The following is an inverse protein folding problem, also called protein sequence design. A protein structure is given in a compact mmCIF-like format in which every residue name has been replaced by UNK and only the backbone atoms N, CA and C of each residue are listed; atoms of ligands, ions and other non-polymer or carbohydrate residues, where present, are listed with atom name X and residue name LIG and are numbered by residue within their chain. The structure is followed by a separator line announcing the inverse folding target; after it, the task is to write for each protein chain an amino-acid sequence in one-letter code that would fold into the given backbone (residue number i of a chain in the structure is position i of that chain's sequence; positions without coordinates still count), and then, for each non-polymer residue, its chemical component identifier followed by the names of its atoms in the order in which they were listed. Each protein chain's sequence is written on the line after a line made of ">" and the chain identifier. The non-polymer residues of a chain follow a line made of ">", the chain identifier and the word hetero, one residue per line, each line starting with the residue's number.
data_IF_654374580936
#
_entry.id   IF_654374580936
#
_cell.length_a   1.000
_cell.length_b   1.000
_cell.length_c   1.000
_cell.angle_alpha   90.00
_cell.angle_beta   90.00
_cell.angle_gamma   90.00
#
_symmetry.space_group_name_H-M   'P 1'
#
loop_
_entity.id
_entity.type
_entity.pdbx_description
1 polymer ?
#
# COMPACT_ATOMS: atom_id res chain seq x y z
N UNK A 1 6.65 31.41 10.96
CA UNK A 1 6.58 30.22 10.86
C UNK A 1 6.48 29.16 9.64
N UNK A 2 7.34 28.05 10.07
CA UNK A 2 7.43 26.82 8.65
C UNK A 2 6.38 26.18 8.35
N UNK A 3 6.12 26.46 7.24
CA UNK A 3 4.84 25.55 6.83
C UNK A 3 5.70 23.96 6.21
N UNK A 4 5.20 22.74 6.69
CA UNK A 4 5.55 21.70 5.69
C UNK A 4 5.92 22.03 4.10
N UNK A 5 7.20 21.37 4.04
CA UNK A 5 7.34 21.67 2.00
C UNK A 5 7.69 20.55 1.90
N UNK A 6 7.06 19.47 2.54
CA UNK A 6 7.05 18.10 1.60
C UNK A 6 6.21 17.06 2.62
N UNK A 7 5.79 16.54 1.74
CA UNK A 7 5.02 15.38 2.13
C UNK A 7 5.60 13.84 2.18
N UNK A 8 5.38 13.07 2.93
CA UNK A 8 5.62 11.78 3.04
C UNK A 8 4.66 11.03 2.17
N UNK A 9 5.84 9.97 2.00
CA UNK A 9 5.00 8.98 0.75
C UNK A 9 3.97 8.29 2.00
N UNK A 10 4.18 8.01 2.98
CA UNK A 10 2.56 7.74 3.56
C UNK A 10 1.63 8.34 3.70
N UNK A 11 1.99 10.24 3.71
CA UNK A 11 0.80 11.22 4.21
C UNK A 11 0.48 11.09 2.60
N UNK A 12 0.80 10.63 1.45
CA UNK A 12 -0.18 10.95 0.46
C UNK A 12 -0.40 9.70 -0.06
N UNK A 13 -0.76 8.29 1.06
CA UNK A 13 -1.35 7.23 0.94
C UNK A 13 -2.49 7.43 1.45
N UNK A 14 -2.23 8.38 2.54
CA UNK A 14 -3.54 8.79 3.60
C UNK A 14 -4.48 9.60 2.73
N UNK A 15 -3.64 10.44 1.68
CA UNK A 15 -4.58 11.45 1.34
C UNK A 15 -5.57 10.90 0.55
N UNK A 16 -5.02 9.19 -0.02
CA UNK A 16 -5.83 8.50 -1.01
C UNK A 16 -7.03 7.51 -0.17
N UNK A 17 -6.91 7.97 1.15
CA UNK A 17 -7.92 7.16 2.26
C UNK A 17 -7.43 5.84 2.69
N UNK A 18 -6.36 5.73 2.55
CA UNK A 18 -5.28 4.91 3.19
C UNK A 18 -4.66 4.86 4.24
N UNK A 19 -4.87 3.60 5.50
CA UNK A 19 -4.29 3.91 6.34
C UNK A 19 -3.10 2.62 6.26
N UNK A 20 -1.82 3.07 6.83
CA UNK A 20 -0.69 1.78 6.87
C UNK A 20 -1.35 1.10 8.47
N UNK A 21 -1.46 -0.30 8.09
CA UNK A 21 -1.94 -1.23 9.30
C UNK A 21 -0.19 -1.95 9.70
N UNK A 22 0.55 -2.29 8.79
CA UNK A 22 1.56 -3.04 9.07
C UNK A 22 2.97 -2.02 8.58
N UNK A 23 4.26 -2.39 9.27
CA UNK A 23 5.27 -1.92 8.70
C UNK A 23 6.02 -2.51 8.98
N UNK A 24 7.25 -3.51 8.58
CA UNK A 24 8.47 -4.27 9.22
C UNK A 24 9.20 -4.32 7.70
N UNK A 25 10.82 -4.78 8.12
CA UNK A 25 11.30 -4.76 6.78
C UNK A 25 11.19 -5.33 5.64
N UNK A 26 10.29 -6.21 5.40
CA UNK A 26 9.69 -7.28 4.28
C UNK A 26 8.49 -7.00 4.14
N UNK A 27 7.57 -6.42 4.72
CA UNK A 27 6.21 -6.03 4.29
C UNK A 27 5.97 -4.41 4.79
N UNK A 28 5.32 -3.78 4.14
CA UNK A 28 4.45 -2.59 4.38
C UNK A 28 2.88 -2.90 3.81
N UNK A 29 1.98 -2.50 4.71
CA UNK A 29 0.49 -2.92 4.33
C UNK A 29 -0.20 -1.63 4.39
N UNK A 30 -1.18 -1.34 3.69
CA UNK A 30 -2.22 -0.23 3.51
C UNK A 30 -3.79 -0.54 3.11
N UNK A 31 -4.49 -0.46 4.12
CA UNK A 31 -6.00 -0.69 3.68
C UNK A 31 -6.34 0.66 3.80
N UNK A 32 -7.71 0.73 2.65
CA UNK A 32 -8.92 1.55 2.87
C UNK A 32 -10.24 1.29 2.53
N UNK A 33 -10.92 1.43 3.71
CA UNK A 33 -12.06 1.28 3.84
C UNK A 33 -13.36 1.37 2.58
N UNK A 34 -13.58 1.29 2.06
CA UNK A 34 -14.83 1.94 1.13
C UNK A 34 -16.71 1.20 1.72
N UNK A 35 -16.47 1.90 2.67
CA UNK A 35 -18.43 1.87 3.61
C UNK A 35 -18.97 1.71 2.85
N UNK A 36 -19.08 2.80 1.43
CA UNK A 36 -20.20 2.30 0.70
C UNK A 36 -20.95 0.85 0.29
N UNK A 37 -19.37 0.62 -0.17
CA UNK A 37 -20.12 -0.78 -1.18
C UNK A 37 -19.25 -1.95 -0.23
N UNK A 38 -18.79 -2.21 1.31
CA UNK A 38 -18.68 -2.46 1.91
C UNK A 38 -17.34 -3.30 1.77
N UNK A 39 -16.40 -2.83 1.11
CA UNK A 39 -15.33 -3.57 0.83
C UNK A 39 -14.04 -2.72 1.50
N UNK A 40 -13.06 -3.87 1.90
CA UNK A 40 -11.54 -2.91 2.35
C UNK A 40 -11.24 -3.41 1.58
N UNK A 41 -9.79 -2.34 0.60
CA UNK A 41 -8.66 -2.29 -0.17
C UNK A 41 -7.60 -2.53 0.31
N UNK A 42 -7.06 -3.57 0.15
CA UNK A 42 -5.68 -3.75 0.54
C UNK A 42 -4.41 -3.76 -0.32
N UNK A 43 -3.29 -3.07 0.35
CA UNK A 43 -2.25 -3.40 -0.71
C UNK A 43 -1.26 -3.16 -0.03
N UNK A 44 -0.74 -4.64 -0.41
CA UNK A 44 0.53 -5.37 0.49
C UNK A 44 2.14 -4.54 -0.44
N UNK A 45 3.22 -4.11 0.00
CA UNK A 45 4.05 -3.93 -0.62
C UNK A 45 5.30 -5.39 -0.01
N UNK A 46 5.56 -6.19 -0.20
CA UNK A 46 6.35 -7.10 0.29
C UNK A 46 7.87 -7.20 -0.67
N UNK A 47 8.87 -7.38 0.27
CA UNK A 47 10.07 -7.81 -0.15
C UNK A 47 11.12 -9.15 0.35
N UNK A 48 10.73 -9.79 -1.04
CA UNK A 48 11.06 -11.17 -0.37
C UNK A 48 12.58 -11.45 -0.60
N UNK A 49 13.09 -12.54 0.30
CA UNK A 49 14.12 -12.63 0.68
C UNK A 49 15.37 -13.15 -0.75
N UNK A 50 14.92 -13.40 -1.82
CA UNK A 50 15.29 -13.49 -3.15
C UNK A 50 15.46 -11.71 -3.59
N UNK A 51 15.65 -11.01 -3.16
CA UNK A 51 15.49 -9.73 -3.64
C UNK A 51 14.01 -9.48 -4.96
N UNK A 52 13.14 -10.30 -4.70
CA UNK A 52 12.20 -9.60 -5.71
C UNK A 52 11.10 -8.92 -5.01
N UNK A 53 10.75 -8.43 -5.34
CA UNK A 53 9.95 -7.17 -5.08
C UNK A 53 8.05 -7.51 -5.64
N UNK A 54 7.28 -7.65 -4.37
CA UNK A 54 5.48 -7.64 -5.11
C UNK A 54 4.81 -6.66 -4.71
N UNK A 55 3.83 -6.16 -5.00
CA UNK A 55 2.67 -5.26 -5.12
C UNK A 55 1.37 -6.24 -5.06
N UNK A 56 0.64 -5.83 -3.84
CA UNK A 56 -0.42 -7.21 -4.05
C UNK A 56 -1.46 -6.04 -3.91
N UNK A 57 -2.77 -6.05 -4.93
CA UNK A 57 -3.82 -5.22 -4.77
C UNK A 57 -4.74 -6.11 -4.29
N UNK A 58 -5.15 -5.81 -3.08
CA UNK A 58 -6.59 -6.98 -3.32
C UNK A 58 -7.98 -6.14 -2.52
N UNK A 59 -9.20 -7.25 -2.42
CA UNK A 59 -9.79 -6.19 -1.65
C UNK A 59 -10.59 -7.85 -0.98
N UNK A 60 -11.86 -7.28 0.20
CA UNK A 60 -12.10 -8.31 1.10
C UNK A 60 -13.59 -7.42 2.04
N UNK A 61 -14.50 -8.27 1.81
CA UNK A 61 -15.48 -7.58 2.70
C UNK A 61 -15.31 -7.06 4.10
N UNK A 62 -16.03 -6.44 4.12
CA UNK A 62 -15.52 -5.57 5.86
C UNK A 62 -16.20 -6.87 7.31
N UNK A 63 -17.05 -7.30 6.92
CA UNK A 63 -17.57 -8.13 7.60
C UNK A 63 -16.67 -9.25 7.79
N UNK A 64 -15.47 -9.55 7.62
CA UNK A 64 -14.54 -10.51 7.92
C UNK A 64 -15.03 -11.75 7.08
N UNK A 65 -15.55 -11.63 6.18
CA UNK A 65 -15.71 -12.88 5.07
C UNK A 65 -14.04 -13.38 3.99
N UNK A 66 -13.36 -13.45 4.75
CA UNK A 66 -12.27 -13.92 4.67
C UNK A 66 -12.00 -14.11 2.88
N UNK A 67 -12.35 -13.52 2.22
CA UNK A 67 -12.44 -13.92 0.42
C UNK A 67 -12.03 -12.95 0.13
N UNK A 68 -11.04 -13.05 -0.47
CA UNK A 68 -10.26 -11.63 -1.03
C UNK A 68 -10.03 -11.70 -2.44
N UNK A 69 -10.54 -10.96 -3.23
CA UNK A 69 -9.99 -10.72 -4.75
C UNK A 69 -9.01 -9.83 -4.98
N UNK A 70 -8.16 -10.39 -5.84
CA UNK A 70 -7.53 -9.51 -7.08
C UNK A 70 -8.51 -8.62 -7.24
N UNK A 71 -7.33 -7.17 -7.24
CA UNK A 71 -7.97 -5.74 -8.07
C UNK A 71 -6.96 -5.41 -8.53
N UNK A 72 -7.69 -4.60 -9.59
CA UNK A 72 -6.48 -3.79 -10.39
C UNK A 72 -5.91 -2.63 -9.58
N UNK A 73 -4.82 -1.69 -9.73
CA UNK A 73 -3.59 -1.21 -8.92
C UNK A 73 -3.98 0.55 -9.83
N UNK A 74 -4.44 1.50 -10.16
CA UNK A 74 -4.23 2.36 -10.57
C UNK A 74 -3.01 3.03 -10.31
N UNK A 75 -1.96 3.43 -11.76
CA UNK A 75 -1.12 3.92 -11.90
C UNK A 75 -0.35 4.61 -11.40
N UNK A 76 -1.38 6.14 -10.40
CA UNK A 76 -0.72 6.37 -9.77
C UNK A 76 -0.39 6.19 -8.14
N UNK A 77 -1.39 4.96 -7.66
CA UNK A 77 -1.15 4.38 -6.31
C UNK A 77 -0.16 3.34 -6.84
N UNK A 78 0.29 2.92 -8.38
CA UNK A 78 1.61 1.99 -8.26
C UNK A 78 2.84 2.69 -8.08
N UNK A 79 2.90 3.91 -8.08
CA UNK A 79 3.77 4.81 -8.44
C UNK A 79 4.30 5.12 -6.70
N UNK A 80 3.33 5.28 -6.10
CA UNK A 80 3.06 5.47 -4.54
C UNK A 80 4.30 4.46 -4.02
N UNK A 81 3.47 3.20 -4.37
CA UNK A 81 3.98 2.43 -3.86
C UNK A 81 5.69 1.94 -4.24
N UNK A 82 5.88 2.08 -5.75
CA UNK A 82 7.58 2.11 -6.19
C UNK A 82 8.41 3.21 -5.02
N UNK A 83 7.59 4.09 -4.91
CA UNK A 83 8.26 5.35 -4.18
C UNK A 83 8.38 5.02 -2.70
N UNK A 84 7.55 4.13 -2.14
CA UNK A 84 7.93 3.65 -0.78
C UNK A 84 8.46 2.32 -0.75
N UNK A 85 8.78 1.24 -1.51
CA UNK A 85 9.91 0.18 -1.82
C UNK A 85 11.31 1.70 -2.05
N UNK A 86 10.93 2.49 -2.50
CA UNK A 86 12.91 2.77 -2.58
C UNK A 86 12.92 3.62 -1.40
N UNK A 87 11.89 4.27 -0.73
CA UNK A 87 12.37 4.92 0.35
C UNK A 87 12.56 3.67 1.56
N UNK A 88 11.92 2.32 1.36
CA UNK A 88 12.58 1.44 2.37
C UNK A 88 13.87 1.02 2.05
N UNK A 89 15.03 1.76 1.10
CA UNK A 89 15.94 0.96 0.66
C UNK A 89 15.66 -0.40 -0.32
N UNK A 90 14.63 -0.45 -0.65
CA UNK A 90 14.38 -2.09 -1.63
C UNK A 90 14.90 -1.77 -2.78
N UNK A 91 15.89 -2.37 -3.30
CA UNK A 91 16.36 -2.45 -4.65
C UNK A 91 15.26 -3.04 -5.13
N UNK A 92 14.84 -2.93 -6.40
CA UNK A 92 14.26 -3.36 -7.73
C UNK A 92 15.41 -4.33 -8.52
N UNK A 93 14.85 -5.50 -8.86
CA UNK A 93 15.88 -6.22 -9.25
C UNK A 93 15.45 -6.62 -10.48
N UNK A 94 16.01 -6.62 -11.46
CA UNK A 94 15.68 -6.97 -12.94
C UNK A 94 16.21 -8.43 -13.53
#
# INVERSE_FOLDING_TARGET
>A
MKIKLFKTVDDKFAKLGFVKTRESDLVVCYERIDSKFGYVWCLDLCHKRNGKHMIISSQKGTNGDGFNNAVGLPMHEAKLCLKKMKQKGWKVVR
#
